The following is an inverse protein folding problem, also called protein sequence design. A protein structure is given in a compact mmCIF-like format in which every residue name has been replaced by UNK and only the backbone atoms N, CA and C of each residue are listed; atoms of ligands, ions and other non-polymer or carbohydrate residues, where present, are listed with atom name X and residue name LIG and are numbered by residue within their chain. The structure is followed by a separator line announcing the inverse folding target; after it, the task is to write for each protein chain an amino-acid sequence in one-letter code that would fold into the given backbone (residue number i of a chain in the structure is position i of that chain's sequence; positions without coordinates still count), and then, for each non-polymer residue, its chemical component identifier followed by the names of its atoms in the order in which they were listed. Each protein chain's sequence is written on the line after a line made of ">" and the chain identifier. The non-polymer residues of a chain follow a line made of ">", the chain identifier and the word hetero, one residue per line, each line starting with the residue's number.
data_IF_163472938768
#
_entry.id   IF_163472938768
#
_cell.length_a   1.000
_cell.length_b   1.000
_cell.length_c   1.000
_cell.angle_alpha   90.00
_cell.angle_beta   90.00
_cell.angle_gamma   90.00
#
_symmetry.space_group_name_H-M   'P 1'
#
loop_
_entity.id
_entity.type
_entity.pdbx_description
1 polymer ?
#
# COMPACT_ATOMS: atom_id res chain seq x y z
N UNK A 1 11.17 -30.00 22.69
CA UNK A 1 10.86 -29.77 21.26
C UNK A 1 10.19 -28.33 20.93
N UNK A 2 11.68 -27.97 20.49
CA UNK A 2 11.67 -26.74 19.65
C UNK A 2 11.07 -27.01 18.22
N UNK A 3 9.50 -25.83 18.59
CA UNK A 3 8.81 -25.90 17.65
C UNK A 3 9.40 -24.72 16.40
N UNK A 4 10.47 -24.43 15.91
CA UNK A 4 11.07 -23.36 15.06
C UNK A 4 9.89 -23.64 13.83
N UNK A 5 8.93 -22.80 13.82
CA UNK A 5 8.18 -22.83 12.24
C UNK A 5 8.80 -22.11 11.67
N UNK A 6 8.77 -22.25 10.71
CA UNK A 6 10.14 -21.69 9.54
C UNK A 6 8.76 -20.83 9.08
N UNK A 7 9.52 -19.28 8.95
CA UNK A 7 8.40 -18.35 8.10
C UNK A 7 8.82 -18.19 6.63
N UNK A 8 7.44 -18.70 6.43
CA UNK A 8 7.40 -18.25 4.95
C UNK A 8 7.80 -16.86 4.37
N UNK A 9 8.32 -16.76 3.16
CA UNK A 9 8.49 -15.62 2.56
C UNK A 9 7.49 -14.73 1.39
N UNK A 10 7.21 -14.08 1.08
CA UNK A 10 7.04 -13.99 -0.27
C UNK A 10 7.36 -12.63 -0.89
N UNK A 11 8.43 -12.92 -1.85
CA UNK A 11 8.87 -11.48 -3.00
C UNK A 11 9.60 -11.03 -1.26
N UNK A 12 10.85 -11.75 -0.78
CA UNK A 12 11.86 -11.35 -0.22
C UNK A 12 11.10 -11.12 1.23
N UNK A 13 10.25 -10.73 1.26
CA UNK A 13 9.41 -10.31 2.45
C UNK A 13 9.04 -11.21 3.49
N UNK A 14 9.03 -11.13 5.07
CA UNK A 14 8.86 -12.50 5.88
C UNK A 14 6.78 -12.32 6.02
N UNK A 15 6.36 -13.54 5.98
CA UNK A 15 4.99 -13.62 6.18
C UNK A 15 4.66 -13.66 8.10
N UNK A 16 4.87 -12.39 8.59
CA UNK A 16 4.57 -12.75 10.05
C UNK A 16 4.12 -11.07 10.25
N UNK A 17 3.17 -10.89 10.97
CA UNK A 17 2.29 -10.35 11.10
C UNK A 17 2.53 -8.48 11.59
N UNK A 18 3.69 -8.44 11.85
CA UNK A 18 4.67 -7.54 11.94
C UNK A 18 5.04 -6.87 10.37
N UNK A 19 5.19 -7.74 9.60
CA UNK A 19 5.30 -6.91 8.30
C UNK A 19 4.36 -6.89 7.53
N UNK A 20 3.22 -7.49 7.35
CA UNK A 20 1.56 -7.03 7.41
C UNK A 20 1.26 -6.05 7.54
N UNK A 21 1.48 -5.47 9.01
CA UNK A 21 1.02 -4.68 9.87
C UNK A 21 1.48 -3.31 9.59
N UNK A 22 2.76 -3.48 8.95
CA UNK A 22 3.40 -2.55 8.32
C UNK A 22 3.34 -2.11 7.48
N UNK A 23 3.38 -2.98 6.19
CA UNK A 23 2.68 -2.69 4.94
C UNK A 23 1.04 -1.79 4.86
N UNK A 24 0.16 -2.81 5.82
CA UNK A 24 -1.10 -1.70 6.07
C UNK A 24 -1.07 -0.40 6.13
N UNK A 25 -0.09 -0.32 7.34
CA UNK A 25 -0.11 1.02 7.91
C UNK A 25 0.87 1.78 6.32
N UNK A 26 1.45 1.65 6.14
CA UNK A 26 1.89 2.42 4.65
C UNK A 26 1.16 2.51 3.44
N UNK A 27 -0.02 1.18 3.37
CA UNK A 27 -1.55 1.80 2.55
C UNK A 27 -2.16 2.65 2.98
N UNK A 28 -2.49 2.52 4.54
CA UNK A 28 -3.70 3.74 4.88
C UNK A 28 -2.80 5.18 4.77
N UNK A 29 -1.29 5.40 4.69
CA UNK A 29 -0.53 6.60 4.53
C UNK A 29 -0.44 7.11 2.83
N UNK A 30 -0.98 6.23 2.07
CA UNK A 30 -1.04 6.41 0.35
C UNK A 30 -2.09 6.74 0.09
N UNK A 31 -2.99 6.18 0.86
CA UNK A 31 -5.00 6.59 0.54
C UNK A 31 -5.05 7.22 1.11
N UNK A 32 -4.62 7.98 2.46
CA UNK A 32 -4.18 9.21 2.79
C UNK A 32 -4.20 10.63 1.79
N UNK A 33 -2.81 10.28 1.56
CA UNK A 33 -2.09 10.73 0.27
C UNK A 33 -3.56 11.15 -1.24
N UNK A 34 -3.86 10.15 -1.47
CA UNK A 34 -4.31 10.04 -2.42
C UNK A 34 -5.81 10.97 -2.74
N UNK A 35 -6.40 10.69 -1.37
CA UNK A 35 -7.87 11.10 -1.03
C UNK A 35 -7.26 13.07 -0.91
N UNK A 36 -6.20 13.37 -0.28
CA UNK A 36 -5.69 14.98 -0.74
C UNK A 36 -5.81 15.24 -1.48
N UNK A 37 -4.94 14.85 -2.29
CA UNK A 37 -4.95 14.94 -3.83
C UNK A 37 -6.30 15.10 -5.01
N UNK A 38 -7.06 13.91 -4.98
CA UNK A 38 -8.34 14.02 -5.43
C UNK A 38 -9.13 14.92 -4.69
N UNK A 39 -9.42 15.55 -3.60
CA UNK A 39 -9.80 16.51 -3.26
C UNK A 39 -9.43 17.89 -3.28
N UNK A 40 -8.48 18.03 -3.67
CA UNK A 40 -7.46 18.95 -4.26
C UNK A 40 -7.78 19.17 -5.46
N UNK A 41 -7.96 18.11 -6.18
CA UNK A 41 -8.45 18.44 -7.95
C UNK A 41 -9.77 18.84 -8.02
N UNK A 42 -10.56 18.38 -6.72
CA UNK A 42 -12.18 18.31 -6.89
C UNK A 42 -12.70 20.18 -6.85
N UNK A 43 -12.10 20.41 -5.50
CA UNK A 43 -11.99 21.65 -4.55
C UNK A 43 -11.69 23.04 -5.56
N UNK A 44 -10.59 22.93 -5.92
CA UNK A 44 -9.40 23.77 -6.58
C UNK A 44 -8.35 22.98 -7.63
N UNK A 45 -9.53 22.78 -8.81
CA UNK A 45 -8.77 22.90 -10.26
C UNK A 45 -8.01 23.38 -11.28
N UNK A 46 -8.14 24.54 -10.34
CA UNK A 46 -7.24 25.84 -11.47
C UNK A 46 -5.94 25.92 -10.60
N UNK A 47 -5.60 25.52 -9.78
CA UNK A 47 -4.32 25.33 -8.97
C UNK A 47 -4.02 23.80 -9.39
N UNK A 48 -4.73 22.95 -9.91
CA UNK A 48 -4.24 21.50 -10.20
C UNK A 48 -3.16 21.58 -12.09
N UNK A 49 -3.27 22.48 -11.84
CA UNK A 49 -2.39 22.58 -13.48
C UNK A 49 -1.48 21.74 -14.42
N UNK A 50 -0.90 20.70 -13.32
CA UNK A 50 0.08 20.07 -14.08
C UNK A 50 0.73 18.58 -12.92
N UNK A 51 0.61 17.68 -13.56
CA UNK A 51 1.02 16.12 -13.39
C UNK A 51 0.15 15.27 -12.31
N UNK A 52 -1.12 15.72 -11.30
CA UNK A 52 -1.91 15.28 -10.51
C UNK A 52 -2.69 14.38 -11.17
N UNK A 53 -2.97 14.03 -12.30
CA UNK A 53 -3.48 13.32 -13.03
C UNK A 53 -2.39 11.75 -12.84
N UNK A 54 -1.55 12.02 -13.36
CA UNK A 54 -0.42 11.29 -13.23
C UNK A 54 -0.08 10.19 -12.37
N UNK A 55 -0.02 11.21 -11.03
CA UNK A 55 0.27 10.50 -9.39
C UNK A 55 -1.14 9.99 -8.89
N UNK A 56 -2.44 10.56 -9.54
CA UNK A 56 -3.26 9.91 -8.42
C UNK A 56 -3.37 8.17 -9.25
N UNK A 57 -2.93 8.12 -10.44
CA UNK A 57 -2.71 6.94 -11.19
C UNK A 57 -1.85 5.73 -10.48
N UNK A 58 -0.85 6.70 -10.68
CA UNK A 58 0.80 5.79 -9.96
C UNK A 58 0.10 5.56 -7.94
N UNK A 59 -0.65 6.34 -7.44
CA UNK A 59 -0.52 6.04 -6.30
C UNK A 59 -1.79 4.96 -5.98
N UNK A 60 -2.68 4.91 -7.00
CA UNK A 60 -3.85 3.66 -7.07
C UNK A 60 -2.92 2.23 -7.22
N UNK A 61 -2.22 2.54 -8.25
CA UNK A 61 -1.30 1.07 -8.59
C UNK A 61 -0.32 1.00 -7.59
N UNK A 62 0.09 1.94 -6.95
CA UNK A 62 1.44 0.92 -6.27
C UNK A 62 0.76 0.54 -4.72
N UNK A 63 -0.70 1.40 -4.36
CA UNK A 63 -2.07 1.20 -3.29
C UNK A 63 -1.96 -0.42 -3.94
N UNK A 64 -2.95 -1.05 -5.23
CA UNK A 64 -2.86 -2.11 -6.04
C UNK A 64 -2.01 -3.66 -5.37
N UNK A 65 -0.83 -2.91 -5.98
CA UNK A 65 0.35 -3.41 -5.59
C UNK A 65 0.87 -4.07 -4.34
N UNK A 66 0.73 -3.07 -3.26
CA UNK A 66 0.80 -3.18 -2.08
C UNK A 66 -0.34 -4.25 -1.38
N UNK A 67 -1.49 -3.80 -1.43
CA UNK A 67 -2.42 -5.11 -1.33
C UNK A 67 -2.55 -6.38 -1.76
N UNK A 68 -1.85 -6.35 -3.03
CA UNK A 68 -1.60 -7.92 -3.60
C UNK A 68 -0.38 -8.79 -2.84
N UNK A 69 0.25 -8.12 -2.09
CA UNK A 69 1.75 -8.34 -1.56
C UNK A 69 0.68 -8.34 -0.23
N UNK A 70 0.34 -7.97 0.44
CA UNK A 70 -0.53 -8.23 1.98
C UNK A 70 -1.02 -9.25 1.98
N UNK A 71 -2.34 -9.44 0.85
CA UNK A 71 -2.81 -10.84 0.98
C UNK A 71 -2.31 -11.35 0.54
N UNK A 72 -1.13 -12.04 -0.30
CA UNK A 72 0.08 -12.74 -0.20
C UNK A 72 0.37 -13.10 1.09
N UNK A 73 1.43 -12.15 2.07
CA UNK A 73 1.27 -12.45 2.80
C UNK A 73 0.32 -13.32 4.14
N UNK A 74 -0.62 -12.77 4.35
CA UNK A 74 -2.03 -13.11 4.92
C UNK A 74 -1.98 -14.61 5.00
N UNK A 75 -2.16 -15.15 3.16
CA UNK A 75 -2.58 -16.66 2.84
C UNK A 75 -1.27 -16.97 3.74
N UNK A 76 0.15 -16.79 3.77
CA UNK A 76 1.19 -18.17 4.36
C UNK A 76 1.53 -18.07 5.54
N UNK A 77 0.41 -16.95 6.43
CA UNK A 77 0.67 -16.80 7.85
C UNK A 77 -0.52 -18.66 8.50
#
# INVERSE_FOLDING_TARGET
>A
MNRHREIRNYRGLPATRSSIKRMEDEVKKLRNCLDELVTKRIYKPDDSRGNEAAMIEELKDAIEKKEEIILQLKLLL
#
